data_IF_379874698886
#
_entry.id   IF_379874698886
#
_cell.length_a   1.000
_cell.length_b   1.000
_cell.length_c   1.000
_cell.angle_alpha   90.00
_cell.angle_beta   90.00
_cell.angle_gamma   90.00
#
_symmetry.space_group_name_H-M   'P 1'
#
loop_
_entity.id
_entity.type
_entity.pdbx_description
1 polymer ?
#
# COMPACT_ATOMS: atom_id res chain seq x y z
N UNK A 1 13.76 17.80 -10.73
CA UNK A 1 12.86 17.81 -9.73
C UNK A 1 13.24 19.22 -9.00
N UNK A 2 12.33 20.05 -9.10
CA UNK A 2 12.34 21.91 -8.89
C UNK A 2 12.71 21.85 -7.36
N UNK A 3 13.27 22.09 -6.35
CA UNK A 3 13.46 22.40 -4.77
C UNK A 3 11.88 22.83 -4.22
N UNK A 4 11.73 23.62 -4.95
CA UNK A 4 9.58 24.17 -4.78
C UNK A 4 8.71 23.03 -4.43
N UNK A 5 9.12 21.87 -5.15
CA UNK A 5 7.87 20.83 -4.87
C UNK A 5 8.11 19.96 -3.96
N UNK A 6 9.44 20.26 -3.18
CA UNK A 6 9.58 19.15 -1.96
C UNK A 6 8.92 19.91 -0.47
N UNK A 7 7.95 21.21 -0.67
CA UNK A 7 7.42 21.79 0.46
C UNK A 7 6.11 21.59 0.26
N UNK A 8 5.46 20.70 -0.40
CA UNK A 8 4.14 20.35 -0.51
C UNK A 8 3.97 18.89 0.13
N UNK A 9 3.24 18.93 1.10
CA UNK A 9 2.47 18.16 2.04
C UNK A 9 2.32 16.91 1.58
N UNK A 10 1.91 16.72 0.27
CA UNK A 10 1.61 15.43 0.16
C UNK A 10 3.15 14.76 -0.73
N UNK A 11 4.14 15.62 -1.19
CA UNK A 11 5.23 15.45 -1.43
C UNK A 11 6.01 14.31 -0.30
N UNK A 12 6.22 15.02 0.61
CA UNK A 12 6.58 14.65 1.84
C UNK A 12 5.48 13.70 2.60
N UNK A 13 4.49 13.34 2.79
CA UNK A 13 3.95 12.72 2.97
C UNK A 13 4.35 11.34 2.03
N UNK A 14 4.51 11.66 0.84
CA UNK A 14 4.85 9.94 -0.03
C UNK A 14 5.87 9.36 0.40
N UNK A 15 6.74 10.54 0.38
CA UNK A 15 8.49 10.50 0.65
C UNK A 15 8.93 9.41 2.25
N UNK A 16 7.84 9.91 2.71
CA UNK A 16 7.51 9.60 3.98
C UNK A 16 7.23 8.58 4.46
N UNK A 17 6.34 8.08 3.91
CA UNK A 17 5.68 6.84 3.78
C UNK A 17 6.48 5.66 3.37
N UNK A 18 7.57 6.48 2.21
CA UNK A 18 7.84 4.98 1.28
C UNK A 18 9.55 5.03 2.72
N UNK A 19 10.49 5.57 3.34
CA UNK A 19 10.61 5.62 3.33
C UNK A 19 10.48 4.78 4.93
N UNK A 20 9.28 5.19 5.50
CA UNK A 20 8.85 4.02 6.72
C UNK A 20 8.38 2.56 6.50
N UNK A 21 7.66 2.84 5.31
CA UNK A 21 7.52 1.20 4.89
C UNK A 21 8.62 0.56 4.82
N UNK A 22 9.71 1.13 3.70
CA UNK A 22 10.76 0.75 3.40
C UNK A 22 11.80 0.09 4.52
N UNK A 23 11.43 0.76 5.29
CA UNK A 23 12.64 0.71 6.72
C UNK A 23 11.42 -0.70 7.54
N UNK A 24 10.60 -1.13 7.65
CA UNK A 24 9.71 -2.01 7.63
C UNK A 24 10.59 -3.18 8.22
N UNK A 25 10.82 -3.55 6.34
CA UNK A 25 11.71 -4.94 6.44
C UNK A 25 12.98 -5.56 6.69
N UNK A 26 14.02 -4.22 6.49
CA UNK A 26 15.30 -4.61 7.52
C UNK A 26 15.05 -5.21 8.68
N UNK A 27 14.45 -3.99 9.55
CA UNK A 27 14.03 -3.79 11.05
C UNK A 27 12.96 -4.84 11.71
N UNK A 28 12.28 -6.07 10.74
CA UNK A 28 11.55 -6.94 11.02
C UNK A 28 12.52 -8.14 10.74
N UNK A 29 13.31 -7.93 9.95
CA UNK A 29 14.35 -9.37 9.71
C UNK A 29 15.05 -9.55 10.91
N UNK A 30 15.67 -7.95 11.95
CA UNK A 30 16.32 -8.49 12.95
C UNK A 30 15.29 -8.71 14.19
N UNK A 31 14.20 -8.69 14.40
CA UNK A 31 13.36 -9.29 14.77
C UNK A 31 12.70 -10.74 14.89
N UNK A 32 12.82 -11.27 13.55
CA UNK A 32 12.94 -12.56 12.97
C UNK A 32 14.20 -13.56 13.63
N UNK A 33 15.30 -12.80 14.49
CA UNK A 33 16.22 -13.73 15.06
C UNK A 33 15.82 -13.68 16.07
N UNK A 34 14.58 -13.57 16.94
CA UNK A 34 14.25 -14.19 18.36
C UNK A 34 12.29 -14.46 18.28
N UNK A 35 12.38 -13.99 17.37
CA UNK A 35 10.40 -14.01 16.98
C UNK A 35 10.10 -15.15 16.23
N UNK A 36 9.16 -15.49 16.09
CA UNK A 36 8.46 -16.43 15.18
C UNK A 36 7.45 -16.09 14.13
N UNK A 37 8.01 -16.23 13.28
CA UNK A 37 7.10 -15.51 11.85
C UNK A 37 5.97 -14.94 12.02
N UNK A 38 4.75 -15.84 12.43
CA UNK A 38 3.50 -15.57 13.20
C UNK A 38 3.20 -14.67 13.96
N UNK A 39 4.01 -14.92 14.94
CA UNK A 39 3.68 -14.09 16.16
C UNK A 39 3.96 -12.54 15.69
N UNK A 40 5.63 -12.45 14.96
CA UNK A 40 5.93 -11.11 14.47
C UNK A 40 4.62 -10.21 13.70
N UNK A 41 4.32 -10.81 12.61
CA UNK A 41 3.44 -10.73 11.84
C UNK A 41 2.46 -9.86 12.33
N UNK A 42 1.69 -10.89 13.80
CA UNK A 42 0.77 -10.61 14.16
C UNK A 42 1.15 -9.13 15.47
N UNK A 43 1.78 -9.03 16.02
CA UNK A 43 2.97 -8.11 17.21
C UNK A 43 3.01 -6.79 15.64
N UNK A 44 3.42 -6.57 14.83
CA UNK A 44 3.28 -5.31 13.79
C UNK A 44 1.99 -5.05 13.79
N UNK A 45 1.11 -5.73 13.26
CA UNK A 45 -0.36 -5.23 13.12
C UNK A 45 -1.35 -5.00 14.61
N UNK A 46 -1.19 -4.97 15.88
CA UNK A 46 -1.16 -4.94 17.06
C UNK A 46 -0.46 -3.86 16.84
N UNK A 47 0.46 -3.47 16.64
CA UNK A 47 1.17 -2.17 16.83
C UNK A 47 0.54 -0.74 15.97
N UNK A 48 0.44 -1.66 14.57
CA UNK A 48 -0.26 -0.48 13.70
C UNK A 48 -2.21 -0.30 14.05
N UNK A 49 -2.63 -1.08 14.73
CA UNK A 49 -4.03 -1.03 15.61
C UNK A 49 -4.44 -0.41 16.50
N UNK A 50 -3.40 -0.75 17.85
CA UNK A 50 -3.40 -0.23 18.84
C UNK A 50 -2.64 1.82 18.67
N UNK A 51 -1.95 1.60 18.04
CA UNK A 51 -1.12 3.20 18.17
C UNK A 51 -2.11 4.12 17.18
N UNK A 52 -2.58 3.63 16.08
CA UNK A 52 -3.25 4.19 15.44
C UNK A 52 -4.76 4.45 15.77
N UNK A 53 -5.18 3.75 16.90
CA UNK A 53 -6.31 3.37 17.52
C UNK A 53 -6.41 4.57 18.63
N UNK A 54 -5.03 4.48 19.47
CA UNK A 54 -5.13 5.60 20.37
C UNK A 54 -4.79 6.61 19.78
N UNK A 55 -4.10 6.98 18.56
CA UNK A 55 -4.38 8.35 17.97
C UNK A 55 -5.98 9.24 17.60
N UNK A 56 -6.53 8.02 17.22
CA UNK A 56 -8.09 8.47 16.91
C UNK A 56 -8.80 9.14 18.21
N UNK A 57 -8.75 8.02 19.03
CA UNK A 57 -8.89 8.69 20.51
C UNK A 57 -8.47 9.81 21.03
N UNK A 58 -7.54 9.83 21.07
CA UNK A 58 -6.64 11.51 21.07
C UNK A 58 -7.09 12.58 20.29
N UNK A 59 -7.06 12.41 18.74
CA UNK A 59 -7.78 13.06 18.15
C UNK A 59 -9.16 13.33 18.16
N UNK A 60 -9.94 12.67 18.93
CA UNK A 60 -11.47 12.40 18.62
C UNK A 60 -12.26 12.46 17.40
N UNK A 61 -11.40 11.37 16.50
CA UNK A 61 -12.09 11.23 15.57
C UNK A 61 -13.09 10.71 14.99
N UNK A 62 -13.85 10.82 14.49
CA UNK A 62 -15.62 10.29 14.33
C UNK A 62 -15.36 9.16 13.54
N UNK A 63 -15.91 8.40 14.19
CA UNK A 63 -15.91 6.86 13.14
C UNK A 63 -16.70 7.38 12.27
N UNK A 64 -16.58 6.57 10.55
CA UNK A 64 -17.25 6.52 9.52
C UNK A 64 -18.66 5.65 9.78
N UNK A 65 -19.44 5.78 8.85
CA UNK A 65 -20.86 5.32 8.59
C UNK A 65 -20.19 3.98 7.37
N UNK A 66 -19.73 2.90 7.60
CA UNK A 66 -19.79 1.72 6.57
C UNK A 66 -21.36 1.62 5.83
N UNK A 67 -21.20 1.72 4.58
CA UNK A 67 -22.40 1.10 4.38
C UNK A 67 -22.30 -0.72 3.90
N UNK A 68 -23.40 -1.29 3.86
CA UNK A 68 -23.31 -2.90 3.68
C UNK A 68 -22.51 -3.54 2.37
N UNK A 69 -21.96 -2.44 1.30
CA UNK A 69 -21.59 -3.08 0.27
C UNK A 69 -20.26 -2.81 0.10
N UNK A 70 -19.93 -1.84 1.34
CA UNK A 70 -18.36 -1.61 1.96
C UNK A 70 -17.62 -2.84 3.01
N UNK A 71 -18.42 -4.04 3.39
CA UNK A 71 -18.23 -4.86 4.45
C UNK A 71 -17.27 -5.64 4.02
N UNK A 72 -17.36 -6.06 2.65
CA UNK A 72 -17.03 -7.55 2.12
C UNK A 72 -15.67 -7.01 1.52
N UNK A 73 -15.68 -5.80 1.09
CA UNK A 73 -14.12 -5.17 0.48
C UNK A 73 -13.86 -5.40 1.62
N UNK A 74 -13.85 -4.51 2.84
CA UNK A 74 -13.45 -4.50 3.93
C UNK A 74 -12.69 -5.54 4.74
N UNK A 75 -13.51 -6.60 4.99
CA UNK A 75 -13.24 -8.16 5.16
C UNK A 75 -11.99 -8.78 4.38
N UNK A 76 -12.42 -8.51 3.08
CA UNK A 76 -11.53 -9.35 2.00
C UNK A 76 -9.83 -8.57 2.45
N UNK A 77 -9.70 -7.39 2.44
CA UNK A 77 -8.66 -6.44 2.63
C UNK A 77 -7.93 -6.44 3.91
N UNK A 78 -8.80 -7.11 5.23
CA UNK A 78 -7.95 -7.66 6.32
C UNK A 78 -7.86 -9.12 6.28
N UNK A 79 -8.33 -9.39 5.81
CA UNK A 79 -8.05 -11.16 5.14
C UNK A 79 -6.32 -11.27 4.71
N UNK A 80 -6.58 -10.48 3.60
CA UNK A 80 -5.28 -10.96 3.08
C UNK A 80 -4.15 -9.95 2.86
N UNK A 81 -4.25 -8.70 3.24
CA UNK A 81 -4.04 -7.80 3.87
C UNK A 81 -3.14 -7.48 4.82
N UNK A 82 -4.11 -8.17 5.96
CA UNK A 82 -3.53 -7.64 7.56
C UNK A 82 -3.42 -8.82 8.23
N UNK A 83 -3.97 -10.53 7.56
CA UNK A 83 -4.11 -11.69 8.03
C UNK A 83 -2.69 -12.28 7.39
N UNK A 84 -2.76 -12.88 5.62
CA UNK A 84 -2.02 -13.49 5.09
C UNK A 84 -0.87 -13.25 4.91
N UNK A 85 -0.94 -11.76 4.23
CA UNK A 85 -0.05 -10.78 3.35
C UNK A 85 1.30 -11.22 5.04
N UNK A 86 0.92 -10.67 5.80
CA UNK A 86 2.26 -10.16 6.53
C UNK A 86 2.90 -11.34 7.30
N UNK A 87 1.71 -12.46 7.24
CA UNK A 87 2.27 -13.95 7.71
C UNK A 87 3.42 -14.59 6.46
N UNK A 88 3.12 -14.50 5.07
CA UNK A 88 3.35 -14.59 4.12
C UNK A 88 4.87 -13.93 4.28
N UNK A 89 5.10 -12.66 4.22
CA UNK A 89 6.19 -12.07 4.29
C UNK A 89 7.29 -12.49 5.12
N UNK A 90 6.55 -12.27 6.73
CA UNK A 90 7.64 -13.07 7.80
C UNK A 90 8.32 -14.33 7.30
N UNK A 91 7.61 -15.68 6.87
CA UNK A 91 8.13 -16.55 6.32
C UNK A 91 8.93 -16.76 5.52
N UNK A 92 9.12 -15.48 4.33
CA UNK A 92 9.92 -15.45 3.19
C UNK A 92 11.14 -14.58 3.91
N UNK A 93 10.56 -13.52 4.01
CA UNK A 93 11.99 -12.87 5.07
C UNK A 93 12.91 -13.88 6.11
N UNK A 94 12.15 -14.49 6.76
CA UNK A 94 12.70 -15.43 7.95
C UNK A 94 14.12 -16.07 7.22
N UNK A 95 13.75 -16.57 5.81
CA UNK A 95 14.57 -17.36 4.65
C UNK A 95 15.32 -16.71 3.68
N UNK A 96 15.57 -15.61 3.63
CA UNK A 96 16.10 -14.47 2.85
C UNK A 96 16.67 -13.54 3.54
N UNK A 97 17.67 -13.11 2.24
CA UNK A 97 18.10 -11.42 3.09
C UNK A 97 17.26 -10.45 2.91
N UNK A 98 17.22 -9.83 3.55
CA UNK A 98 16.29 -8.31 4.09
C UNK A 98 15.96 -7.75 2.55
N UNK A 99 17.38 -7.27 2.06
CA UNK A 99 17.54 -6.78 0.26
C UNK A 99 16.77 -7.22 -0.76
N UNK A 100 17.16 -8.95 -0.74
CA UNK A 100 16.19 -9.54 -1.58
C UNK A 100 14.77 -9.52 -1.34
N UNK A 101 14.47 -9.62 -0.18
CA UNK A 101 12.89 -9.59 0.48
C UNK A 101 12.61 -7.64 0.20
N UNK A 102 13.05 -7.30 -0.01
CA UNK A 102 12.55 -5.68 -0.06
C UNK A 102 12.44 -5.56 -1.19
N UNK A 103 13.29 -5.55 -2.06
CA UNK A 103 13.12 -5.49 -3.58
C UNK A 103 12.29 -6.03 -4.25
N UNK A 104 11.82 -7.81 -3.58
CA UNK A 104 10.64 -8.47 -4.38
C UNK A 104 9.62 -7.99 -3.84
N UNK A 105 8.69 -6.63 -2.78
CA UNK A 105 8.06 -6.47 -2.89
C UNK A 105 7.97 -5.05 -3.87
N UNK A 106 8.33 -4.92 -4.73
CA UNK A 106 8.77 -4.25 -5.96
C UNK A 106 7.18 -5.12 -6.82
N UNK A 107 6.89 -6.25 -6.77
CA UNK A 107 6.20 -6.81 -7.20
C UNK A 107 4.64 -6.89 -7.19
N UNK A 108 4.57 -6.09 -5.80
CA UNK A 108 3.61 -5.98 -5.56
C UNK A 108 2.25 -4.88 -6.34
N UNK A 109 3.03 -3.86 -7.08
CA UNK A 109 2.93 -2.87 -7.87
C UNK A 109 2.17 -3.36 -9.47
N UNK A 110 3.15 -4.34 -9.51
CA UNK A 110 2.71 -5.72 -10.49
C UNK A 110 1.33 -6.42 -10.32
N UNK A 111 1.16 -6.91 -9.18
CA UNK A 111 -0.21 -7.61 -8.93
C UNK A 111 -1.19 -6.99 -8.88
N UNK A 112 -1.21 -5.85 -8.33
CA UNK A 112 -2.04 -4.76 -8.20
C UNK A 112 -3.00 -4.26 -9.47
N UNK A 113 -1.73 -3.98 -10.33
CA UNK A 113 -2.13 -4.10 -12.01
C UNK A 113 -2.83 -4.83 -12.60
N UNK A 114 -2.05 -6.10 -12.60
CA UNK A 114 -2.77 -6.96 -13.21
C UNK A 114 -4.14 -7.69 -12.62
N UNK A 115 -4.21 -7.58 -11.42
CA UNK A 115 -5.63 -7.62 -10.64
C UNK A 115 -6.43 -6.47 -11.36
N UNK A 116 -6.13 -5.29 -11.00
CA UNK A 116 -7.40 -4.27 -11.75
C UNK A 116 -7.64 -4.87 -13.09
N UNK A 117 -6.95 -5.37 -14.18
CA UNK A 117 -6.85 -5.09 -15.72
C UNK A 117 -7.90 -6.47 -15.58
N UNK A 118 -7.57 -8.05 -14.78
CA UNK A 118 -8.43 -9.42 -14.81
C UNK A 118 -9.56 -9.15 -14.27
N UNK A 119 -9.73 -8.39 -13.10
CA UNK A 119 -10.79 -8.25 -12.45
C UNK A 119 -11.78 -6.98 -12.84
N UNK A 120 -10.84 -6.17 -12.92
CA UNK A 120 -12.16 -4.65 -12.89
C UNK A 120 -12.17 -4.66 -14.73
N UNK A 121 -10.87 -5.04 -15.28
CA UNK A 121 -11.40 -4.83 -16.86
C UNK A 121 -10.63 -3.74 -17.30
N UNK A 122 -9.67 -2.81 -16.75
CA UNK A 122 -8.67 -1.69 -16.83
C UNK A 122 -7.74 -1.91 -17.77
N UNK A 123 -7.41 -1.25 -18.68
CA UNK A 123 -6.95 -1.34 -19.84
C UNK A 123 -5.13 -0.46 -19.31
N UNK A 124 -4.07 -1.45 -19.74
CA UNK A 124 -2.99 -0.49 -19.75
C UNK A 124 -2.26 -0.50 -20.96
N UNK A 125 -1.58 0.36 -20.71
CA UNK A 125 -0.53 0.99 -22.21
C UNK A 125 0.76 -0.14 -21.94
N UNK A 126 0.97 -0.27 -23.68
CA UNK A 126 2.42 -1.12 -23.97
C UNK A 126 3.39 -0.98 -23.10
N UNK A 127 3.56 0.34 -22.53
CA UNK A 127 5.12 0.68 -21.61
C UNK A 127 4.80 0.54 -20.11
N UNK A 128 3.38 0.25 -19.87
CA UNK A 128 3.22 -0.05 -18.46
C UNK A 128 3.94 -1.86 -18.16
N UNK A 129 3.21 -2.64 -19.07
CA UNK A 129 3.42 -4.05 -19.83
C UNK A 129 5.19 -4.47 -19.59
N UNK A 130 5.68 -3.31 -20.38
CA UNK A 130 7.22 -3.41 -20.36
C UNK A 130 7.60 -3.28 -18.75
N UNK A 131 7.22 -2.34 -18.69
CA UNK A 131 7.70 -2.14 -16.94
C UNK A 131 7.35 -3.30 -16.56
N UNK A 132 6.18 -3.89 -15.71
CA UNK A 132 5.79 -5.13 -15.10
C UNK A 132 6.83 -6.37 -15.75
N UNK A 133 7.17 -6.31 -16.88
CA UNK A 133 8.11 -7.24 -17.34
C UNK A 133 9.58 -6.99 -17.01
N UNK A 134 10.40 -5.38 -16.81
CA UNK A 134 10.79 -5.45 -16.03
C UNK A 134 11.48 -6.26 -14.79
N UNK A 135 10.22 -5.79 -13.73
CA UNK A 135 9.98 -5.63 -12.12
C UNK A 135 9.79 -7.66 -12.50
N UNK A 136 9.22 -8.33 -13.09
CA UNK A 136 9.36 -9.59 -13.01
C UNK A 136 10.55 -10.34 -12.92
N UNK A 137 11.52 -9.82 -14.38
CA UNK A 137 13.09 -10.52 -15.09
C UNK A 137 13.71 -9.71 -13.57
N UNK A 138 13.67 -9.06 -12.59
CA UNK A 138 14.36 -8.52 -11.41
C UNK A 138 14.20 -9.68 -10.54
N UNK A 139 12.60 -10.08 -10.30
CA UNK A 139 12.18 -10.86 -9.73
C UNK A 139 12.79 -11.88 -10.02
N UNK A 140 12.55 -12.58 -10.87
CA UNK A 140 13.53 -14.05 -11.20
C UNK A 140 14.96 -13.78 -10.73
N UNK A 141 15.30 -12.94 -11.18
CA UNK A 141 16.87 -12.96 -10.52
C UNK A 141 17.35 -13.24 -9.43
N UNK A 142 16.34 -12.86 -8.20
CA UNK A 142 16.66 -12.81 -7.34
C UNK A 142 15.67 -14.09 -6.42
N UNK A 143 15.07 -14.53 -7.00
CA UNK A 143 14.62 -16.08 -7.13
C UNK A 143 15.13 -16.83 -7.16
N UNK A 144 16.21 -17.02 -7.99
CA UNK A 144 17.30 -18.30 -8.93
C UNK A 144 18.07 -18.38 -7.58
N UNK A 145 18.16 -19.77 -6.68
CA UNK A 145 19.20 -19.38 -6.31
C UNK A 145 20.55 -19.59 -6.79
N UNK A 146 21.64 -19.00 -6.11
CA UNK A 146 22.92 -19.24 -7.19
C UNK A 146 24.28 -19.41 -6.07
N UNK A 147 24.79 -20.44 -6.42
CA UNK A 147 25.85 -21.26 -5.16
C UNK A 147 25.46 -22.36 -5.54
N UNK A 148 26.75 -22.79 -4.35
CA UNK A 148 27.16 -24.63 -4.71
C UNK A 148 25.78 -25.68 -3.79
N UNK A 149 25.39 -25.06 -2.76
CA UNK A 149 24.17 -25.27 -2.29
C UNK A 149 22.75 -24.72 -2.85
N UNK A 150 22.28 -25.64 -4.07
CA UNK A 150 20.76 -24.72 -4.46
C UNK A 150 19.75 -24.50 -3.43
N UNK A 151 19.67 -23.49 -2.83
CA UNK A 151 18.88 -22.75 -2.27
C UNK A 151 17.73 -22.97 -2.48
N UNK A 152 16.32 -22.38 -1.55
CA UNK A 152 14.84 -23.21 -1.83
C UNK A 152 14.34 -22.11 -2.91
N UNK A 153 13.92 -21.82 -3.62
CA UNK A 153 12.83 -20.56 -4.12
C UNK A 153 11.17 -20.52 -2.95
N UNK A 154 11.08 -21.32 -1.93
CA UNK A 154 10.13 -21.20 -1.57
C UNK A 154 9.55 -19.91 -0.56
N UNK A 155 11.44 -19.12 -0.11
CA UNK A 155 11.26 -17.86 0.70
C UNK A 155 10.88 -16.39 -0.49
N UNK A 156 11.00 -16.74 -1.44
CA UNK A 156 10.58 -16.07 -2.31
C UNK A 156 9.23 -16.36 -3.19
N UNK A 157 8.93 -17.61 -3.64
CA UNK A 157 7.53 -17.55 -3.66
C UNK A 157 6.67 -17.03 -2.37
N UNK A 158 6.97 -17.60 -1.16
CA UNK A 158 6.18 -16.57 -0.03
C UNK A 158 5.74 -14.96 -0.01
N UNK A 159 7.23 -14.47 -0.64
CA UNK A 159 6.91 -12.88 -0.71
C UNK A 159 6.39 -12.31 -1.82
N UNK A 160 6.48 -13.20 -2.83
CA UNK A 160 5.51 -13.11 -4.21
C UNK A 160 4.19 -13.24 -3.56
N UNK A 161 3.67 -14.59 -2.93
CA UNK A 161 2.59 -14.52 -2.57
C UNK A 161 1.68 -13.12 -1.41
N UNK A 162 2.58 -13.02 -0.48
CA UNK A 162 2.88 -11.69 -0.09
C UNK A 162 2.20 -10.45 -0.54
N UNK A 163 3.33 -10.30 -1.78
CA UNK A 163 2.80 -9.16 -3.23
C UNK A 163 1.03 -9.29 -3.63
N UNK A 164 1.21 -11.01 -3.64
CA UNK A 164 -0.24 -10.77 -4.38
C UNK A 164 -1.47 -10.63 -3.50
N UNK A 165 -1.09 -10.86 -1.98
CA UNK A 165 -1.92 -10.75 -1.15
C UNK A 165 -2.65 -8.92 -0.82
N UNK A 166 -1.25 -8.34 -0.85
CA UNK A 166 -1.47 -6.98 -0.78
C UNK A 166 -2.03 -6.34 -2.15
N UNK A 167 -1.79 -6.43 -3.64
CA UNK A 167 -2.27 -6.62 -4.63
C UNK A 167 -4.37 -6.69 -4.62
N UNK A 168 -4.39 -7.85 -4.09
CA UNK A 168 -5.95 -8.07 -3.65
C UNK A 168 -6.61 -6.82 -2.84
N UNK A 169 -5.65 -6.85 -1.65
CA UNK A 169 -5.89 -6.03 -0.64
C UNK A 169 -6.17 -4.37 -1.01
N UNK A 170 -5.11 -3.89 -1.72
CA UNK A 170 -5.01 -2.75 -2.25
C UNK A 170 -6.39 -2.50 -3.20
N UNK A 171 -6.45 -3.32 -4.15
CA UNK A 171 -7.69 -2.92 -5.52
C UNK A 171 -9.18 -3.29 -4.28
N UNK A 172 -9.10 -4.04 -3.11
CA UNK A 172 -10.58 -3.78 -2.21
C UNK A 172 -10.40 -2.78 -1.46
N UNK A 173 -9.61 -2.17 -1.25
CA UNK A 173 -9.46 -1.00 -0.50
C UNK A 173 -9.77 0.53 -1.20
N UNK A 174 -9.01 0.01 -2.69
CA UNK A 174 -9.84 1.13 -3.57
C UNK A 174 -11.50 1.64 -3.45
N UNK A 175 -12.11 0.23 -3.47
CA UNK A 175 -13.59 0.46 -2.99
C UNK A 175 -14.38 1.04 -2.32
N UNK A 176 -13.63 1.31 -1.39
CA UNK A 176 -13.38 1.61 0.14
C UNK A 176 -12.74 2.81 0.05
N UNK A 177 -12.46 3.52 -0.88
CA UNK A 177 -11.21 4.68 -0.23
C UNK A 177 -11.95 5.95 0.23
N UNK A 178 -13.11 5.99 0.29
CA UNK A 178 -13.72 7.41 0.56
C UNK A 178 -13.96 7.55 2.40
N UNK A 179 -13.70 6.14 2.75
CA UNK A 179 -13.80 6.14 3.58
C UNK A 179 -12.10 6.55 4.51
N UNK A 180 -12.60 6.86 6.20
CA UNK A 180 -11.51 7.23 6.78
C UNK A 180 -10.21 6.87 6.75
N UNK A 181 -9.14 7.05 6.23
CA UNK A 181 -7.58 6.23 6.15
C UNK A 181 -7.52 5.98 7.21
N UNK A 182 -7.24 6.30 8.50
CA UNK A 182 -6.63 6.77 9.95
C UNK A 182 -7.63 5.45 10.06
N UNK A 183 -9.09 5.45 10.36
CA UNK A 183 -9.60 4.37 10.26
C UNK A 183 -9.60 2.84 10.10
N UNK A 184 -9.75 2.95 8.48
CA UNK A 184 -9.40 1.88 7.86
C UNK A 184 -7.90 1.05 8.46
N UNK A 185 -7.15 1.60 8.55
CA UNK A 185 -5.28 1.25 9.62
C UNK A 185 -5.59 0.73 10.08
N UNK A 186 -6.58 1.30 11.39
CA UNK A 186 -6.19 0.69 12.90
C UNK A 186 -7.51 -0.23 12.52
N UNK A 187 -8.49 -0.06 11.90
CA UNK A 187 -9.58 -1.63 12.31
C UNK A 187 -8.58 -2.34 11.22
N UNK A 188 -7.85 -2.31 10.30
CA UNK A 188 -6.98 -3.92 9.81
C UNK A 188 -5.74 -3.93 11.03
N UNK A 189 -5.50 -3.05 11.53
CA UNK A 189 -4.23 -3.32 11.96
C UNK A 189 -5.24 -4.24 13.70
N UNK A 190 -5.97 -3.72 14.21
CA UNK A 190 -6.65 -3.99 15.47
C UNK A 190 -7.59 -5.75 15.18
N UNK A 191 -8.21 -5.62 14.11
CA UNK A 191 -8.26 -6.74 13.70
C UNK A 191 -7.20 -8.03 13.50
N UNK A 192 -6.42 -8.49 12.74
CA UNK A 192 -5.70 -8.83 11.95
C UNK A 192 -4.08 -9.22 13.23
N UNK A 193 -4.16 -7.93 13.72
CA UNK A 193 -3.17 -8.57 14.35
C UNK A 193 -3.38 -9.43 15.54
N UNK A 194 -4.62 -9.15 16.61
CA UNK A 194 -5.06 -10.44 17.46
C UNK A 194 -5.19 -11.83 16.62
N UNK A 195 -5.85 -11.62 15.39
CA UNK A 195 -6.27 -13.07 15.05
C UNK A 195 -4.92 -13.49 14.69
N UNK A 196 -3.84 -13.26 13.93
CA UNK A 196 -2.59 -13.46 14.00
C UNK A 196 -1.67 -14.00 15.01
N UNK A 197 -2.05 -13.02 16.37
CA UNK A 197 -1.33 -13.93 17.46
C UNK A 197 -1.89 -14.63 18.07
N UNK A 198 -3.45 -15.22 17.79
CA UNK A 198 -4.17 -16.12 18.60
C UNK A 198 -3.65 -17.12 17.63
N UNK A 199 -3.65 -17.44 16.09
CA UNK A 199 -2.93 -18.25 15.57
C UNK A 199 -1.46 -18.65 16.07
N UNK A 200 -0.36 -18.00 16.31
CA UNK A 200 0.52 -17.92 16.70
C UNK A 200 0.51 -18.64 18.16
N UNK A 201 -0.40 -18.60 18.89
CA UNK A 201 -0.13 -19.28 20.01
C UNK A 201 -0.63 -20.54 19.86
N UNK A 202 -2.10 -20.68 18.98
CA UNK A 202 -2.82 -22.47 18.82
C UNK A 202 -1.68 -22.88 17.72
N UNK A 203 -0.72 -22.65 17.06
CA UNK A 203 0.66 -23.24 16.92
C UNK A 203 1.61 -23.00 17.42
N UNK A 204 1.54 -22.75 19.04
CA UNK A 204 2.73 -23.21 20.11
C UNK A 204 3.56 -22.20 20.21
N UNK A 205 3.69 -20.92 19.57
CA UNK A 205 4.66 -19.71 19.45
C UNK A 205 4.21 -19.27 20.83
N UNK A 206 5.52 -18.92 21.46
CA UNK A 206 6.03 -18.12 22.68
C UNK A 206 5.84 -16.94 22.35
N UNK A 207 5.37 -16.37 23.98
CA UNK A 207 5.90 -14.23 23.79
C UNK A 207 7.44 -14.39 24.08
N UNK A 208 8.30 -13.22 22.83
CA UNK A 208 9.32 -13.25 22.78
C UNK A 208 9.81 -12.24 24.24
N UNK A 209 10.91 -11.99 24.45
CA UNK A 209 10.89 -10.73 25.42
C UNK A 209 10.13 -9.59 25.61
N UNK A 210 9.83 -8.73 25.79
CA UNK A 210 8.99 -7.37 26.45
C UNK A 210 9.68 -6.62 25.35
N UNK A 211 11.38 -6.64 25.00
CA UNK A 211 12.08 -5.45 24.21
C UNK A 211 11.68 -5.87 22.73
N UNK A 212 11.48 -7.05 22.55
CA UNK A 212 10.89 -7.36 21.05
C UNK A 212 9.68 -7.01 20.89
N UNK A 213 8.99 -7.35 21.79
CA UNK A 213 7.26 -7.22 21.90
C UNK A 213 7.16 -5.56 21.10
N UNK A 214 7.73 -5.02 21.92
CA UNK A 214 7.84 -3.20 22.05
C UNK A 214 8.61 -2.83 21.18
N UNK A 215 9.61 -3.56 20.39
CA UNK A 215 10.07 -2.65 19.16
C UNK A 215 9.61 -3.16 18.06
N UNK A 216 8.88 -4.77 18.17
CA UNK A 216 7.73 -5.28 16.95
C UNK A 216 6.18 -4.30 16.89
N UNK A 217 6.22 -3.84 17.93
CA UNK A 217 4.93 -2.62 18.10
C UNK A 217 5.18 -1.26 17.34
N UNK A 218 6.53 -0.76 17.82
CA UNK A 218 7.17 0.52 17.45
C UNK A 218 6.93 0.40 15.94
N UNK A 219 7.88 -0.78 15.33
CA UNK A 219 7.73 -1.06 13.89
C UNK A 219 6.69 -1.37 13.44
N UNK A 220 5.50 -1.93 13.79
CA UNK A 220 4.52 -2.03 13.34
C UNK A 220 3.78 -0.89 13.07
N UNK A 221 3.58 0.03 13.92
CA UNK A 221 2.88 1.53 14.14
C UNK A 221 3.28 2.48 12.53
N UNK A 222 4.48 2.71 12.80
CA UNK A 222 5.31 3.37 12.30
C UNK A 222 5.38 3.14 10.58
N UNK A 223 5.70 1.10 10.35
CA UNK A 223 5.76 1.08 8.89
C UNK A 223 4.49 0.52 7.97
N UNK A 224 3.28 0.00 9.04
CA UNK A 224 2.72 -0.48 8.75
C UNK A 224 1.00 0.82 9.20
N UNK A 225 1.19 1.25 10.19
CA UNK A 225 -0.03 2.28 10.37
C UNK A 225 -0.10 3.91 10.11
N UNK A 226 1.11 4.11 10.46
CA UNK A 226 1.51 5.91 9.87
C UNK A 226 1.94 5.95 8.42
N UNK A 227 2.72 5.22 7.55
CA UNK A 227 3.17 4.67 6.40
C UNK A 227 1.60 4.98 5.39
N UNK A 228 0.70 3.81 6.14
CA UNK A 228 -0.17 3.77 4.61
C UNK A 228 -1.06 5.16 5.35
N UNK A 229 -1.22 6.04 6.68
CA UNK A 229 -1.97 7.37 6.50
C UNK A 229 -1.44 8.48 5.59
N UNK A 230 0.05 8.12 6.07
CA UNK A 230 0.95 9.21 4.80
C UNK A 230 0.56 8.92 3.42
N UNK A 231 0.88 7.63 3.05
CA UNK A 231 0.07 7.66 1.72
C UNK A 231 -0.95 7.78 1.18
N UNK A 232 -2.02 7.13 2.00
CA UNK A 232 -3.86 8.27 1.51
C UNK A 232 -3.38 9.81 1.66
N UNK A 233 -2.37 10.46 2.34
CA UNK A 233 -2.63 11.64 2.55
C UNK A 233 -1.96 12.16 1.44
N UNK A 234 -0.93 11.53 0.99
CA UNK A 234 0.04 11.96 -0.30
C UNK A 234 -1.20 11.88 -1.39
N UNK A 235 -1.72 10.46 -1.41
CA UNK A 235 -3.07 10.83 -2.60
C UNK A 235 -4.08 11.41 -2.31
N UNK A 236 -4.01 12.00 -1.56
CA UNK A 236 -5.33 13.02 -1.73
C UNK A 236 -4.72 14.77 -2.33
N UNK A 237 -3.40 14.61 -2.03
CA UNK A 237 -2.72 15.86 -2.03
C UNK A 237 -1.85 15.82 -3.48
N UNK A 238 -1.57 14.83 -3.50
CA UNK A 238 -0.65 14.92 -5.23
C UNK A 238 -1.12 14.10 -6.36
N UNK A 239 -2.35 13.36 -5.93
CA UNK A 239 -3.27 12.39 -6.72
C UNK A 239 -2.31 11.11 -6.75
N UNK A 240 -3.08 10.20 -6.73
CA UNK A 240 -3.36 8.32 -6.81
C UNK A 240 -1.85 8.25 -7.53
N UNK A 241 -1.52 8.54 -8.97
CA UNK A 241 -0.28 8.39 -9.77
C UNK A 241 1.01 9.17 -9.00
N UNK A 242 1.35 10.20 -8.39
CA UNK A 242 1.98 11.01 -7.69
C UNK A 242 2.90 10.52 -6.72
N UNK A 243 1.70 10.23 -5.42
CA UNK A 243 1.79 8.99 -4.59
C UNK A 243 2.06 7.59 -4.66
N UNK A 244 1.64 7.29 -5.55
CA UNK A 244 2.38 5.79 -6.29
C UNK A 244 4.09 5.76 -6.71
N UNK A 245 3.86 6.63 -7.55
CA UNK A 245 5.44 7.85 -7.39
C UNK A 245 6.57 7.54 -6.72
N UNK A 246 5.71 8.12 -5.10
CA UNK A 246 6.79 8.07 -4.39
C UNK A 246 6.95 7.18 -3.70
N UNK A 247 5.92 6.48 -2.93
CA UNK A 247 5.56 5.29 -1.96
C UNK A 247 6.55 3.97 -3.04
N UNK A 248 6.63 4.07 -4.42
CA UNK A 248 7.39 2.83 -5.19
C UNK A 248 9.06 2.96 -5.01
N UNK A 249 9.53 4.03 -3.91
CA UNK A 249 10.98 4.10 -3.76
C UNK A 249 10.89 3.26 -2.52
N UNK A 250 9.97 2.97 -1.96
CA UNK A 250 9.82 2.32 -0.43
C UNK A 250 10.89 0.90 -0.57
N UNK A 251 10.87 0.06 -1.50
CA UNK A 251 11.67 -1.07 -1.53
C UNK A 251 13.04 -1.29 -1.93
N UNK A 252 13.55 -0.17 -2.87
CA UNK A 252 14.63 0.22 -2.77
C UNK A 252 15.41 1.19 -1.28
N UNK A 253 14.43 1.42 -0.88
CA UNK A 253 15.22 2.36 0.44
C UNK A 253 15.57 1.05 1.49
N UNK A 254 14.23 -0.08 1.59
CA UNK A 254 14.51 -1.03 2.25
C UNK A 254 15.54 -1.47 2.03
N UNK A 255 15.81 -2.10 1.20
CA UNK A 255 17.38 -2.56 0.40
C UNK A 255 18.56 -1.72 0.86
N UNK A 256 18.48 -0.37 0.55
CA UNK A 256 20.09 0.40 0.71
C UNK A 256 20.17 0.66 2.91
N UNK A 257 18.77 0.41 3.40
CA UNK A 257 19.29 0.36 4.57
C UNK A 257 19.32 -1.25 5.06
N UNK A 258 18.83 -2.56 4.56
CA UNK A 258 19.61 -3.33 4.59
C UNK A 258 21.27 -3.31 4.91
N UNK A 259 21.01 -3.07 3.62
CA UNK A 259 23.03 -2.96 2.89
C UNK A 259 23.75 -2.02 4.66
N UNK A 260 23.02 -1.35 4.82
CA UNK A 260 23.49 0.14 5.66
C UNK A 260 23.77 -1.06 7.03
N UNK A 261 22.67 -1.88 7.55
CA UNK A 261 22.91 -2.71 8.53
C UNK A 261 23.38 -4.02 8.28
N UNK A 262 24.67 -3.65 7.62
CA UNK A 262 25.25 -5.13 7.43
C UNK A 262 24.61 -6.06 5.89
N UNK A 263 23.50 -6.00 5.46
CA UNK A 263 24.01 -7.10 4.52
C UNK A 263 24.28 -6.87 3.72
N UNK A 264 25.10 -7.94 2.51
CA UNK A 264 26.24 -8.26 1.71
C UNK A 264 25.47 -7.63 0.24
N UNK A 265 26.30 -6.77 -0.38
CA UNK A 265 25.76 -6.16 -1.38
C UNK A 265 26.34 -7.31 -2.87
N UNK A 266 25.29 -8.31 -3.79
CA UNK A 266 25.64 -8.94 -4.71
C UNK A 266 25.98 -8.50 -6.21
N UNK A 267 25.94 -9.13 -6.87
CA UNK A 267 25.73 -9.33 -8.13
C UNK A 267 24.33 -9.43 -8.90
N UNK A 268 23.77 -10.26 -8.02
CA UNK A 268 22.85 -10.21 -8.68
C UNK A 268 22.04 -9.57 -7.70
N UNK A 269 21.74 -8.95 -6.84
CA UNK A 269 21.20 -7.81 -6.11
C UNK A 269 20.85 -6.66 -6.67
N UNK A 270 22.43 -6.03 -7.17
CA UNK A 270 22.03 -4.87 -8.22
C UNK A 270 21.88 -5.06 -9.69
N UNK A 271 22.11 -6.30 -10.52
CA UNK A 271 21.38 -6.66 -11.17
C UNK A 271 19.52 -6.45 -11.34
N UNK A 272 18.71 -7.18 -10.41
CA UNK A 272 17.94 -6.92 -10.00
C UNK A 272 17.24 -5.70 -9.73
N UNK A 273 18.06 -4.60 -8.77
CA UNK A 273 17.87 -3.47 -8.35
C UNK A 273 17.61 -2.97 -10.07
N UNK A 274 18.42 -2.72 -10.94
CA UNK A 274 18.52 -1.99 -11.77
C UNK A 274 17.60 -2.62 -12.87
N UNK A 275 17.10 -3.71 -12.94
CA UNK A 275 15.78 -4.18 -13.76
C UNK A 275 14.48 -3.37 -13.14
N UNK A 276 14.39 -4.21 -11.98
CA UNK A 276 12.89 -3.34 -10.96
C UNK A 276 13.11 -1.59 -10.85
N UNK A 277 14.19 -0.66 -10.74
CA UNK A 277 14.26 0.42 -11.41
C UNK A 277 13.45 0.74 -12.48
N UNK A 278 14.33 0.11 -13.36
CA UNK A 278 13.87 0.82 -14.91
C UNK A 278 12.39 0.34 -15.16
N UNK A 279 12.22 -0.78 -14.82
CA UNK A 279 10.27 -1.53 -14.75
C UNK A 279 9.33 -0.11 -13.32
N UNK A 280 9.68 0.28 -12.52
CA UNK A 280 8.75 1.48 -12.06
C UNK A 280 8.96 2.56 -12.80
N UNK A 281 10.31 3.18 -13.70
CA UNK A 281 10.58 4.16 -14.24
C UNK A 281 9.28 4.27 -15.34
N UNK A 282 9.16 2.98 -15.88
CA UNK A 282 8.83 2.78 -17.28
C UNK A 282 6.78 2.88 -16.52
N UNK A 283 6.62 2.91 -15.41
CA UNK A 283 5.40 2.61 -15.04
C UNK A 283 4.99 4.13 -14.33
N UNK A 284 6.01 4.92 -14.13
CA UNK A 284 5.95 6.22 -13.19
C UNK A 284 6.09 7.48 -14.28
N UNK A 285 6.44 7.37 -15.53
CA UNK A 285 6.51 7.80 -16.57
C UNK A 285 5.22 7.89 -18.08
N UNK A 286 4.27 6.79 -17.58
CA UNK A 286 3.29 6.68 -18.66
C UNK A 286 2.37 7.66 -18.47
N UNK A 287 1.78 8.52 -19.20
CA UNK A 287 0.90 9.53 -18.99
C UNK A 287 -0.69 8.77 -19.60
N UNK A 288 -1.83 8.95 -18.58
CA UNK A 288 -3.19 8.22 -18.84
C UNK A 288 -3.75 9.40 -19.39
N UNK A 289 -3.80 9.71 -20.59
CA UNK A 289 -4.71 10.60 -20.98
C UNK A 289 -5.07 10.45 -22.34
N UNK A 290 -7.10 10.24 -21.92
CA UNK A 290 -7.83 9.73 -23.21
C UNK A 290 -9.23 10.50 -22.41
N UNK A 291 -9.52 10.16 -23.94
CA UNK A 291 -10.88 11.15 -23.29
C UNK A 291 -12.10 9.46 -22.90
N UNK A 292 -12.90 10.37 -21.81
CA UNK A 292 -13.67 9.23 -20.39
C UNK A 292 -14.90 10.14 -20.37
N UNK A 293 -15.96 9.45 -20.05
CA UNK A 293 -17.29 9.84 -19.54
C UNK A 293 -17.61 9.34 -18.24
N UNK A 294 -17.36 10.25 -17.09
CA UNK A 294 -17.69 10.00 -15.98
C UNK A 294 -19.45 9.80 -16.50
N UNK A 295 -20.03 8.56 -15.25
CA UNK A 295 -20.96 8.54 -15.31
C UNK A 295 -22.17 9.19 -14.28
N UNK A 296 -23.31 9.03 -14.42
CA UNK A 296 -23.77 10.01 -12.91
C UNK A 296 -24.16 9.66 -11.80
N UNK A 297 -23.32 10.16 -11.03
CA UNK A 297 -22.62 9.63 -9.65
C UNK A 297 -23.53 10.57 -8.45
N UNK A 298 -24.44 9.77 -7.45
CA UNK A 298 -24.68 10.37 -6.39
C UNK A 298 -23.76 10.24 -5.03
N UNK A 299 -23.39 11.42 -4.63
CA UNK A 299 -22.17 10.94 -3.72
C UNK A 299 -22.39 12.14 -2.95
N UNK A 300 -21.76 12.10 -1.28
CA UNK A 300 -21.40 13.50 -0.53
C UNK A 300 -20.34 13.59 0.15
N UNK A 301 -20.13 14.80 -0.23
CA UNK A 301 -18.55 15.38 0.17
C UNK A 301 -18.44 17.59 0.19
N UNK A 302 -17.70 17.44 0.65
CA UNK A 302 -17.48 18.97 0.82
C UNK A 302 -16.91 19.68 -0.15
N UNK A 303 -17.79 20.82 -0.78
CA UNK A 303 -17.64 21.38 -2.31
C UNK A 303 -17.86 22.94 -2.35
N UNK A 304 -17.88 23.59 -3.21
CA UNK A 304 -18.12 24.94 -3.40
C UNK A 304 -18.87 25.05 -5.17
N UNK A 305 -19.63 25.42 -5.46
CA UNK A 305 -20.11 25.37 -7.08
C UNK A 305 -18.99 25.96 -7.80
N UNK A 306 -18.49 25.21 -8.51
CA UNK A 306 -17.78 24.93 -9.57
C UNK A 306 -18.03 24.36 -10.84
N UNK A 307 -17.69 24.51 -12.11
CA UNK A 307 -17.99 24.05 -13.19
C UNK A 307 -18.57 22.35 -13.06
N UNK A 308 -17.90 21.70 -12.18
CA UNK A 308 -18.34 19.83 -11.91
C UNK A 308 -19.80 20.21 -10.74
N UNK A 309 -19.68 21.29 -9.93
CA UNK A 309 -20.70 20.97 -8.79
C UNK A 309 -21.81 22.21 -8.94
N UNK A 310 -22.68 21.97 -10.13
CA UNK A 310 -23.90 22.41 -10.74
C UNK A 310 -25.17 21.72 -10.11
N UNK A 311 -25.40 21.96 -9.29
CA UNK A 311 -26.75 21.38 -8.85
C UNK A 311 -27.51 22.29 -7.27
N UNK A 312 -28.72 21.89 -7.21
CA UNK A 312 -29.75 23.01 -7.10
C UNK A 312 -29.96 22.31 -5.38
N UNK A 313 -30.21 23.32 -4.80
CA UNK A 313 -30.47 23.22 -3.51
C UNK A 313 -31.72 23.00 -2.70
N UNK A 314 -32.39 22.47 -1.93
CA UNK A 314 -33.67 23.03 -1.02
C UNK A 314 -33.81 24.51 -0.23
N UNK A 315 -32.43 24.93 0.38
CA UNK A 315 -31.94 25.99 1.11
C UNK A 315 -31.32 26.68 0.34
N UNK A 316 -31.27 27.84 -0.28
CA UNK A 316 -30.03 28.95 -0.91
C UNK A 316 -28.83 28.90 0.14
N UNK A 317 -28.54 28.29 -0.49
CA UNK A 317 -26.81 28.28 -0.71
C UNK A 317 -25.39 29.57 -1.40
N UNK A 318 -24.68 30.72 0.12
CA UNK A 318 -24.27 31.75 -0.82
C UNK A 318 -23.28 31.36 -1.53
N UNK A 319 -23.10 32.24 -2.86
CA UNK A 319 -22.12 31.80 -3.56
C UNK A 319 -20.55 31.51 -3.12
N UNK A 320 -20.02 30.81 -3.21
CA UNK A 320 -18.16 30.93 -2.93
C UNK A 320 -18.37 30.09 -1.62
N UNK A 321 -19.63 29.75 -0.79
CA UNK A 321 -19.54 29.11 0.47
C UNK A 321 -19.41 27.33 0.61
N UNK A 322 -18.28 26.67 1.29
CA UNK A 322 -18.07 25.55 1.08
C UNK A 322 -18.63 24.74 1.88
N UNK A 323 -19.47 23.87 1.42
CA UNK A 323 -20.69 22.97 1.96
C UNK A 323 -20.79 21.98 1.55
N UNK A 324 -21.30 20.42 2.69
CA UNK A 324 -21.67 19.22 2.11
C UNK A 324 -22.92 18.64 2.40
N UNK A 325 -23.32 18.12 1.24
CA UNK A 325 -24.60 17.66 1.05
C UNK A 325 -24.45 16.38 -0.10
N UNK A 326 -25.54 15.09 0.05
CA UNK A 326 -25.71 14.12 -1.16
C UNK A 326 -25.89 14.65 -2.08
N UNK A 327 -24.97 15.14 -3.41
CA UNK A 327 -25.79 15.54 -4.51
C UNK A 327 -25.33 14.37 -5.90
N UNK A 328 -25.61 14.70 -6.79
CA UNK A 328 -25.59 13.87 -8.54
C UNK A 328 -24.77 15.24 -9.01
N UNK A 329 -23.34 14.49 -9.74
CA UNK A 329 -23.14 14.98 -10.73
C UNK A 329 -23.90 14.16 -12.22
N UNK A 330 -24.26 15.07 -13.28
CA UNK A 330 -24.86 14.29 -14.45
C UNK A 330 -23.01 13.50 -15.16
N UNK A 331 -23.69 13.09 -15.94
CA UNK A 331 -22.54 12.55 -17.24
C UNK A 331 -21.73 13.85 -17.67
N UNK A 332 -20.46 13.52 -17.68
CA UNK A 332 -19.75 14.39 -18.49
C UNK A 332 -18.54 13.94 -19.05
N UNK A 333 -18.29 14.02 -20.63
CA UNK A 333 -16.97 13.60 -21.43
C UNK A 333 -16.25 14.89 -21.26
N UNK A 334 -14.70 14.27 -21.62
CA UNK A 334 -13.80 15.16 -20.83
C UNK A 334 -12.32 14.55 -21.02
N UNK A 335 -11.57 15.00 -21.61
CA UNK A 335 -10.00 14.36 -21.65
C UNK A 335 -9.48 14.92 -20.71
N UNK A 336 -8.61 14.20 -19.49
CA UNK A 336 -7.86 14.70 -18.75
C UNK A 336 -6.91 13.47 -17.75
N UNK A 337 -5.54 13.75 -17.79
CA UNK A 337 -4.27 13.24 -16.96
C UNK A 337 -5.05 12.45 -16.00
N UNK A 338 -5.59 11.40 -16.02
CA UNK A 338 -6.44 10.25 -14.83
C UNK A 338 -6.02 8.96 -14.43
N UNK A 339 -6.08 8.48 -13.43
CA UNK A 339 -5.50 7.21 -13.00
C UNK A 339 -6.55 6.63 -12.78
N UNK A 340 -6.71 5.22 -12.92
CA UNK A 340 -8.13 4.53 -12.25
C UNK A 340 -8.01 4.60 -10.57
N UNK A 341 -9.24 5.42 -10.14
CA UNK A 341 -9.87 5.87 -8.65
C UNK A 341 -10.68 5.77 -8.66
N UNK A 342 -12.06 6.25 -7.74
CA UNK A 342 -13.33 5.41 -7.49
C UNK A 342 -14.21 6.69 -8.11
N UNK A 343 -13.90 7.75 -8.90
CA UNK A 343 -14.22 8.47 -9.68
C UNK A 343 -14.06 8.46 -10.63
N UNK A 344 -13.07 8.01 -11.18
CA UNK A 344 -12.73 7.33 -12.95
C UNK A 344 -12.73 5.85 -12.73
N UNK A 345 -13.96 4.76 -13.35
CA UNK A 345 -14.60 4.16 -13.16
C UNK A 345 -14.41 3.99 -14.81
N UNK A 346 -13.94 3.87 -16.00
CA UNK A 346 -14.61 3.92 -17.19
C UNK A 346 -14.60 2.50 -17.66
N UNK A 347 -16.09 2.54 -18.16
CA UNK A 347 -16.30 0.59 -19.39
C UNK A 347 -15.29 1.43 -20.02
N UNK A 348 -14.46 1.44 -21.21
CA UNK A 348 -13.78 1.72 -22.45
C UNK A 348 -14.84 0.42 -23.89
#
# INVERSE_FOLDING_TARGET
MRLSSLRSVGVQAGIGAAILFGAGTPLAKILLASTSPWMLAGLLYVGSGLGLGLFRLISRSTRPRLERHEIAPLVGAIGFGGVLGPVLLMFGLANMPATGASLLLNAEGVFTALLAWFVFKENFDRRIALGMVAIVAGAVVLSIPTGAELGSVWPSLAILAACLCWGIDNNLTRMISLTDATWLAAVKGGVAGPVNLLIAFALGATLPAVPSIAAAMVVGFFAYGVSLVLFIVAMRHVGTARAGAYFSVAPFFGAVLAIALGASLTLPLVIAAALMAVGVWLHLTERHEHEHTHEAITHDHWHVHDEHHQHDHAEPVAAGVRHRHRHTHEPITHTHEHYPDAHHRHGH
#
